data_IF_143939652740
#
_entry.id   IF_143939652740
#
_cell.length_a   1.000
_cell.length_b   1.000
_cell.length_c   1.000
_cell.angle_alpha   90.00
_cell.angle_beta   90.00
_cell.angle_gamma   90.00
#
_symmetry.space_group_name_H-M   'P 1'
#
loop_
_entity.id
_entity.type
_entity.pdbx_description
1 polymer ?
#
# COMPACT_ATOMS: atom_id res chain seq x y z
N UNK A 1 -26.42 25.23 3.17
CA UNK A 1 -25.05 24.62 3.35
C UNK A 1 -24.04 25.64 3.02
N UNK A 2 -23.56 25.70 1.66
CA UNK A 2 -22.47 26.03 1.06
C UNK A 2 -22.08 27.81 1.20
N UNK A 3 -23.09 28.54 0.89
CA UNK A 3 -23.25 29.56 1.64
C UNK A 3 -22.55 29.93 2.98
N UNK A 4 -23.11 29.53 3.66
CA UNK A 4 -23.05 29.24 5.50
C UNK A 4 -21.45 29.04 5.51
N UNK A 5 -20.35 27.97 4.73
CA UNK A 5 -19.45 27.50 4.76
C UNK A 5 -18.53 28.58 4.67
N UNK A 6 -19.02 29.25 3.51
CA UNK A 6 -18.21 30.86 3.26
C UNK A 6 -18.48 31.87 4.07
N UNK A 7 -19.26 32.13 4.14
CA UNK A 7 -19.97 33.41 5.57
C UNK A 7 -18.76 33.12 6.74
N UNK A 8 -19.31 31.92 6.93
CA UNK A 8 -18.54 31.46 8.54
C UNK A 8 -17.11 31.68 8.28
N UNK A 9 -16.53 31.16 7.45
CA UNK A 9 -15.31 30.93 6.94
C UNK A 9 -14.99 32.43 6.76
N UNK A 10 -15.67 33.36 6.24
CA UNK A 10 -15.23 34.80 5.73
C UNK A 10 -15.23 35.97 6.26
N UNK A 11 -16.78 35.99 6.93
CA UNK A 11 -16.91 36.36 7.85
C UNK A 11 -16.94 36.07 9.16
N UNK A 12 -16.93 34.97 9.78
CA UNK A 12 -17.07 34.23 10.88
C UNK A 12 -15.52 34.15 11.50
N UNK A 13 -14.53 34.53 10.23
CA UNK A 13 -12.75 34.09 10.32
C UNK A 13 -12.60 32.47 11.30
N UNK A 14 -13.62 31.62 11.14
CA UNK A 14 -13.55 30.46 11.94
C UNK A 14 -12.51 29.63 11.39
N UNK A 15 -12.31 28.75 11.95
CA UNK A 15 -10.71 27.50 11.90
C UNK A 15 -11.97 26.61 11.14
N UNK A 16 -10.87 25.82 10.09
CA UNK A 16 -11.68 24.69 9.25
C UNK A 16 -12.57 23.41 10.42
N UNK A 17 -11.95 23.34 11.67
CA UNK A 17 -12.01 22.75 12.74
C UNK A 17 -13.48 22.48 13.57
N UNK A 18 -13.68 24.01 13.38
CA UNK A 18 -14.76 24.80 13.65
C UNK A 18 -16.27 24.82 13.30
N UNK A 19 -15.85 25.10 11.72
CA UNK A 19 -16.52 24.83 10.83
C UNK A 19 -17.61 23.26 10.58
N UNK A 20 -16.32 22.24 10.59
CA UNK A 20 -16.56 20.76 10.24
C UNK A 20 -17.56 20.79 11.62
N UNK A 21 -17.13 21.17 13.01
CA UNK A 21 -17.70 20.62 14.14
C UNK A 21 -19.35 21.01 14.21
N UNK A 22 -19.53 22.52 14.15
CA UNK A 22 -20.67 23.11 13.97
C UNK A 22 -21.72 22.78 12.79
N UNK A 23 -20.63 21.64 11.28
CA UNK A 23 -21.69 20.99 10.90
C UNK A 23 -22.47 19.44 11.04
N UNK A 24 -21.00 18.71 11.85
CA UNK A 24 -21.48 17.68 12.52
C UNK A 24 -22.86 17.89 13.53
N UNK A 25 -22.83 18.75 14.01
CA UNK A 25 -23.20 19.07 15.92
C UNK A 25 -24.90 19.07 14.75
N UNK A 26 -24.87 19.96 14.09
CA UNK A 26 -26.30 20.40 13.24
C UNK A 26 -26.67 18.78 12.48
N UNK A 27 -26.35 18.22 12.82
CA UNK A 27 -26.61 16.62 11.83
C UNK A 27 -26.62 16.75 10.27
N UNK A 28 -25.55 17.74 9.75
CA UNK A 28 -25.58 17.83 8.01
C UNK A 28 -24.95 16.80 7.78
N UNK A 29 -25.08 15.43 6.87
CA UNK A 29 -24.32 14.87 6.26
C UNK A 29 -23.69 15.72 5.04
N UNK A 30 -22.42 14.90 4.89
CA UNK A 30 -22.00 15.43 3.45
C UNK A 30 -22.81 14.47 1.79
N UNK A 31 -22.29 14.75 0.56
CA UNK A 31 -23.02 14.47 -0.01
C UNK A 31 -22.95 12.85 -0.20
N UNK A 32 -22.22 11.98 0.58
CA UNK A 32 -22.19 10.78 0.64
C UNK A 32 -22.61 10.60 1.92
N UNK A 33 -23.11 11.12 2.79
CA UNK A 33 -24.26 10.35 4.26
C UNK A 33 -22.86 10.43 5.22
N UNK A 34 -22.13 10.80 5.25
CA UNK A 34 -21.25 10.57 6.36
C UNK A 34 -20.61 12.34 6.74
N UNK A 35 -20.01 11.65 7.80
CA UNK A 35 -19.78 12.74 8.49
C UNK A 35 -18.75 14.40 7.84
N UNK A 36 -18.73 15.59 8.24
CA UNK A 36 -17.74 16.32 7.40
C UNK A 36 -16.23 16.01 7.94
N UNK A 37 -15.27 16.18 7.60
CA UNK A 37 -13.72 16.08 7.79
C UNK A 37 -12.93 17.34 7.59
N UNK A 38 -12.23 17.39 8.48
CA UNK A 38 -11.26 19.06 8.49
C UNK A 38 -10.88 18.95 7.03
N UNK A 39 -10.39 18.37 6.21
CA UNK A 39 -9.74 18.22 4.85
C UNK A 39 -11.01 18.75 4.20
N UNK A 40 -12.27 18.32 3.97
CA UNK A 40 -13.27 19.07 3.15
C UNK A 40 -13.72 20.37 2.81
N UNK A 41 -13.58 21.25 4.02
CA UNK A 41 -13.53 22.48 4.60
C UNK A 41 -13.19 23.44 3.02
N UNK A 42 -11.95 23.12 3.31
CA UNK A 42 -10.92 23.62 2.11
C UNK A 42 -10.91 23.40 0.70
N UNK A 43 -11.08 22.20 0.83
CA UNK A 43 -11.77 21.53 -1.04
C UNK A 43 -13.20 22.01 -1.60
N UNK A 44 -14.05 22.64 -0.43
CA UNK A 44 -15.63 23.46 -0.71
C UNK A 44 -14.97 25.15 -0.66
N UNK A 45 -14.25 25.38 -0.50
CA UNK A 45 -13.61 26.95 -0.29
C UNK A 45 -12.57 27.48 -1.67
N UNK A 46 -12.08 26.18 -2.02
CA UNK A 46 -11.20 26.40 -2.95
C UNK A 46 -11.85 26.25 -4.92
N UNK A 47 -13.50 25.41 -4.66
CA UNK A 47 -13.89 24.77 -5.61
C UNK A 47 -14.44 26.35 -6.57
N UNK A 48 -13.99 26.48 -7.70
CA UNK A 48 -14.17 27.52 -8.39
C UNK A 48 -15.63 27.22 -9.11
N UNK A 49 -16.07 26.31 -9.38
CA UNK A 49 -17.63 25.45 -9.57
C UNK A 49 -19.09 26.64 -9.01
N UNK A 50 -18.41 26.69 -7.33
CA UNK A 50 -19.20 27.29 -6.45
C UNK A 50 -19.80 28.70 -7.49
N UNK A 51 -19.08 29.81 -8.04
CA UNK A 51 -19.22 30.39 -8.65
C UNK A 51 -19.22 30.94 -9.83
N UNK A 52 -19.96 29.68 -10.31
CA UNK A 52 -20.84 29.30 -12.16
C UNK A 52 -19.55 28.86 -12.96
N UNK A 53 -18.12 28.97 -12.37
CA UNK A 53 -16.59 28.48 -13.39
C UNK A 53 -16.50 27.37 -13.20
N UNK A 54 -16.61 26.54 -14.64
CA UNK A 54 -16.64 25.17 -14.74
C UNK A 54 -15.34 24.61 -15.38
N UNK A 55 -14.38 24.44 -14.35
CA UNK A 55 -12.94 24.06 -14.22
C UNK A 55 -13.04 22.20 -14.75
N UNK A 56 -12.00 22.05 -16.04
CA UNK A 56 -11.99 20.71 -16.89
C UNK A 56 -10.42 20.45 -16.56
N UNK A 57 -9.76 19.19 -16.55
CA UNK A 57 -8.79 18.92 -16.99
C UNK A 57 -8.03 18.88 -15.60
N UNK A 58 -8.47 18.97 -14.58
CA UNK A 58 -7.90 19.33 -13.36
C UNK A 58 -6.76 17.65 -12.89
N UNK A 59 -7.04 16.63 -13.58
CA UNK A 59 -6.34 15.06 -13.39
C UNK A 59 -6.46 14.62 -15.08
N UNK A 60 -5.58 14.09 -15.70
CA UNK A 60 -5.17 13.16 -16.47
C UNK A 60 -4.75 11.75 -16.13
N UNK A 61 -5.64 10.55 -16.87
CA UNK A 61 -5.00 9.01 -16.72
C UNK A 61 -5.06 8.42 -18.29
N UNK A 62 -3.85 8.89 -18.64
CA UNK A 62 -3.76 7.99 -20.48
C UNK A 62 -4.35 6.13 -19.86
N UNK A 63 -4.25 5.58 -20.81
CA UNK A 63 -4.50 4.30 -20.70
C UNK A 63 -3.12 3.97 -20.00
N UNK A 64 -3.39 2.78 -18.99
CA UNK A 64 -2.45 1.84 -18.29
C UNK A 64 -1.11 3.11 -17.76
N UNK A 65 -1.30 4.11 -17.67
CA UNK A 65 -0.95 5.40 -16.97
C UNK A 65 -1.37 5.77 -15.57
N UNK A 66 -0.81 6.10 -15.17
CA UNK A 66 -1.00 6.31 -13.21
C UNK A 66 -1.47 7.80 -13.64
N UNK A 67 -2.55 8.36 -12.69
CA UNK A 67 -3.24 9.37 -12.68
C UNK A 67 -2.40 10.78 -12.19
N UNK A 68 -2.31 11.72 -12.81
CA UNK A 68 -1.43 12.82 -12.90
C UNK A 68 -2.71 13.79 -12.55
N UNK A 69 -1.79 14.48 -12.20
CA UNK A 69 -2.49 15.81 -11.47
C UNK A 69 -1.86 16.90 -12.68
N UNK A 70 -2.80 17.57 -13.37
CA UNK A 70 -2.20 18.64 -14.56
C UNK A 70 -1.87 20.02 -14.00
N UNK A 71 -0.76 20.92 -14.36
CA UNK A 71 -0.83 22.03 -13.97
C UNK A 71 -1.35 22.58 -13.85
N UNK A 72 -1.84 24.05 -13.12
CA UNK A 72 -3.18 24.87 -13.48
C UNK A 72 -2.93 25.67 -14.53
N UNK A 73 -1.91 25.93 -15.18
CA UNK A 73 -2.16 26.29 -16.69
C UNK A 73 -2.66 25.52 -17.89
N UNK A 74 -2.54 24.28 -17.78
CA UNK A 74 -3.32 23.57 -18.72
C UNK A 74 -4.86 22.93 -18.72
N UNK A 75 -5.57 23.55 -17.43
CA UNK A 75 -6.94 23.79 -16.88
C UNK A 75 -7.77 24.48 -17.86
N UNK A 76 -8.93 23.50 -18.34
CA UNK A 76 -9.04 24.66 -19.13
C UNK A 76 -10.78 25.01 -18.00
N UNK A 77 -10.85 26.38 -18.11
CA UNK A 77 -11.72 26.84 -17.42
C UNK A 77 -13.13 27.65 -18.49
N UNK A 78 -14.13 27.16 -17.93
CA UNK A 78 -14.99 27.70 -18.99
C UNK A 78 -15.40 28.87 -18.40
N UNK A 79 -16.62 29.70 -19.36
CA UNK A 79 -17.62 30.64 -19.13
C UNK A 79 -18.36 30.73 -17.66
N UNK A 80 -18.71 31.49 -17.13
CA UNK A 80 -19.68 31.44 -16.31
C UNK A 80 -20.68 31.44 -16.71
N UNK A 81 -21.14 30.06 -17.00
CA UNK A 81 -22.46 29.72 -17.96
C UNK A 81 -23.35 29.05 -16.42
N UNK A 82 -23.05 28.30 -15.61
CA UNK A 82 -23.60 28.32 -14.52
C UNK A 82 -24.17 29.23 -13.29
N UNK A 83 -25.43 29.72 -12.75
CA UNK A 83 -25.89 30.11 -11.72
C UNK A 83 -24.75 30.15 -10.20
N UNK A 84 -24.15 31.22 -10.31
CA UNK A 84 -23.14 30.92 -8.88
C UNK A 84 -24.08 30.83 -7.63
N UNK A 85 -23.71 29.90 -7.23
CA UNK A 85 -24.43 29.50 -5.86
C UNK A 85 -23.62 30.72 -4.64
N UNK A 86 -22.26 30.73 -4.83
CA UNK A 86 -21.52 31.74 -3.85
C UNK A 86 -21.27 33.59 -4.35
N UNK A 87 -21.12 34.40 -4.08
CA UNK A 87 -20.68 35.43 -4.63
C UNK A 87 -19.60 35.79 -4.80
N UNK A 88 -19.34 36.07 -6.00
CA UNK A 88 -17.76 36.14 -6.89
C UNK A 88 -16.82 36.75 -5.32
N UNK A 89 -17.12 37.94 -5.14
CA UNK A 89 -16.67 38.93 -4.03
C UNK A 89 -16.21 37.57 -2.92
N UNK A 90 -17.47 37.00 -2.16
CA UNK A 90 -17.06 36.36 -1.14
C UNK A 90 -16.03 35.54 -1.31
N UNK A 91 -16.35 34.54 -2.98
CA UNK A 91 -15.36 33.70 -2.93
C UNK A 91 -13.53 34.36 -3.43
N UNK A 92 -13.54 35.34 -3.91
CA UNK A 92 -11.94 36.25 -3.74
C UNK A 92 -11.86 36.21 -2.53
N UNK A 93 -12.58 37.03 -1.53
CA UNK A 93 -11.85 36.85 -0.60
C UNK A 93 -11.89 35.30 0.44
N UNK A 94 -12.57 34.76 0.32
CA UNK A 94 -11.73 33.53 0.92
C UNK A 94 -10.81 32.58 0.39
N UNK A 95 -10.62 33.07 -0.94
CA UNK A 95 -9.11 32.82 -1.56
C UNK A 95 -8.00 33.67 -1.02
N UNK A 96 -7.75 34.97 -0.60
CA UNK A 96 -6.95 35.49 -0.36
C UNK A 96 -6.78 35.39 1.28
N UNK A 97 -8.15 34.78 2.07
CA UNK A 97 -7.91 34.13 3.37
C UNK A 97 -6.85 32.73 3.46
N UNK A 98 -7.43 31.60 2.49
CA UNK A 98 -6.58 30.89 2.53
C UNK A 98 -5.29 30.88 1.98
N UNK A 99 -5.18 31.84 1.35
CA UNK A 99 -3.49 31.99 0.97
C UNK A 99 -2.65 32.77 2.22
N UNK A 100 -3.60 34.19 2.57
CA UNK A 100 -2.78 34.32 3.81
C UNK A 100 -2.34 33.46 5.11
N UNK A 101 -3.70 32.45 5.33
CA UNK A 101 -3.20 31.35 6.37
C UNK A 101 -2.08 30.25 5.78
N UNK A 102 -2.33 30.01 4.45
CA UNK A 102 -1.04 29.14 3.63
C UNK A 102 0.11 29.76 4.00
N UNK A 103 1.05 28.88 5.25
CA UNK A 103 2.60 29.37 5.46
C UNK A 103 3.40 28.33 4.52
N UNK A 104 4.25 28.69 3.80
CA UNK A 104 4.81 28.29 2.96
C UNK A 104 6.14 28.19 3.55
N UNK A 105 6.64 26.97 4.22
CA UNK A 105 7.81 27.15 4.63
C UNK A 105 8.75 26.21 3.53
N UNK A 106 9.70 27.17 3.63
CA UNK A 106 10.72 26.96 2.36
C UNK A 106 12.01 25.71 3.03
N UNK A 107 11.87 25.00 2.02
CA UNK A 107 13.07 23.62 2.41
C UNK A 107 13.55 23.80 3.14
N UNK A 108 14.52 25.29 3.56
CA UNK A 108 15.60 25.24 4.30
C UNK A 108 15.18 25.44 5.53
N UNK A 109 14.26 25.85 6.08
CA UNK A 109 13.36 26.27 6.95
C UNK A 109 12.83 25.10 7.44
N UNK A 110 12.08 24.27 6.55
CA UNK A 110 11.83 22.46 7.29
C UNK A 110 13.04 21.74 7.46
N UNK A 111 13.89 21.80 6.95
CA UNK A 111 15.10 21.53 7.60
C UNK A 111 15.73 22.00 8.58
N UNK A 112 16.28 23.18 9.00
CA UNK A 112 16.58 24.11 10.07
C UNK A 112 15.31 23.47 11.40
N UNK A 113 14.18 23.62 11.06
CA UNK A 113 12.83 23.12 12.61
C UNK A 113 13.53 21.50 13.01
N UNK A 114 13.73 20.86 11.84
CA UNK A 114 13.47 19.31 12.14
C UNK A 114 15.53 19.51 12.91
N UNK A 115 16.25 19.79 12.75
CA UNK A 115 17.48 19.93 13.23
C UNK A 115 17.17 20.35 14.93
N UNK A 116 16.34 21.86 14.82
CA UNK A 116 16.16 21.93 15.91
C UNK A 116 15.18 21.06 17.17
N UNK A 117 14.22 20.50 16.42
CA UNK A 117 13.72 19.08 16.86
C UNK A 117 14.20 17.90 17.65
N UNK A 118 15.53 17.60 16.59
CA UNK A 118 16.28 16.82 17.17
C UNK A 118 17.13 17.24 18.19
N UNK A 119 17.60 18.43 17.75
CA UNK A 119 18.81 18.76 19.35
C UNK A 119 17.76 18.57 20.64
N UNK A 120 16.43 18.69 20.72
CA UNK A 120 15.63 19.05 21.93
C UNK A 120 15.23 17.53 22.53
N UNK A 121 14.94 16.83 21.56
CA UNK A 121 13.83 15.54 21.65
C UNK A 121 15.20 14.29 21.61
N UNK A 122 16.47 14.50 21.20
CA UNK A 122 17.13 13.87 21.00
C UNK A 122 17.27 12.27 19.83
N UNK A 123 15.50 12.64 19.64
CA UNK A 123 15.09 11.62 18.33
C UNK A 123 14.05 12.27 17.20
N UNK A 124 14.30 11.45 16.36
CA UNK A 124 12.59 12.21 15.36
C UNK A 124 12.23 11.12 14.84
N UNK A 125 10.91 10.83 14.89
CA UNK A 125 10.13 9.98 14.40
C UNK A 125 8.79 10.76 13.75
N UNK A 126 7.95 9.64 13.00
CA UNK A 126 6.63 10.32 12.31
C UNK A 126 6.05 11.33 13.12
N UNK A 127 6.06 10.39 15.03
CA UNK A 127 4.46 10.94 15.89
C UNK A 127 5.21 12.50 16.46
N UNK A 128 6.84 12.18 16.58
CA UNK A 128 7.39 13.21 17.14
C UNK A 128 7.31 14.58 15.88
N UNK A 129 7.33 14.10 14.87
CA UNK A 129 7.14 15.37 13.93
C UNK A 129 5.64 15.93 13.67
N UNK A 130 5.12 15.26 13.75
CA UNK A 130 3.24 15.40 13.61
C UNK A 130 2.76 16.32 14.61
N UNK A 131 3.15 15.98 15.77
CA UNK A 131 2.92 16.39 16.77
C UNK A 131 3.35 17.57 17.60
N UNK A 132 4.73 17.80 16.83
CA UNK A 132 5.20 19.20 17.17
C UNK A 132 4.96 20.33 16.60
N UNK A 133 4.52 21.26 17.26
CA UNK A 133 4.35 22.81 17.14
C UNK A 133 5.19 23.16 15.91
N UNK A 134 4.72 24.07 14.97
CA UNK A 134 5.99 24.46 14.25
C UNK A 134 6.56 23.51 13.26
N UNK A 135 5.60 22.47 12.80
CA UNK A 135 6.86 21.54 12.25
C UNK A 135 5.56 21.15 11.19
N UNK A 136 6.24 20.87 9.50
CA UNK A 136 5.08 20.59 8.51
C UNK A 136 4.93 19.23 9.14
N UNK A 137 3.74 18.37 8.70
CA UNK A 137 3.19 17.14 8.48
C UNK A 137 4.51 16.34 7.57
N UNK A 138 4.59 14.90 8.31
CA UNK A 138 5.37 14.84 7.91
C UNK A 138 5.65 14.06 6.24
N UNK A 139 4.14 14.03 5.98
CA UNK A 139 3.88 13.57 4.02
C UNK A 139 4.47 15.54 3.50
N UNK A 140 4.62 16.56 4.04
CA UNK A 140 5.13 17.73 3.46
C UNK A 140 6.76 17.43 3.62
N UNK A 141 7.43 16.90 4.39
CA UNK A 141 8.54 15.98 3.67
C UNK A 141 9.24 15.23 2.87
N UNK A 142 8.08 14.25 2.93
CA UNK A 142 8.25 13.35 1.73
C UNK A 142 7.84 13.64 0.64
N UNK A 143 6.80 14.67 0.04
CA UNK A 143 6.93 15.66 -0.85
C UNK A 143 8.01 16.39 -1.42
N UNK A 144 8.79 17.38 -0.18
CA UNK A 144 9.72 17.63 -0.32
C UNK A 144 10.68 17.04 -0.84
N UNK A 145 11.64 16.23 -0.01
CA UNK A 145 12.65 15.54 -0.05
C UNK A 145 12.63 14.17 -0.48
N UNK A 146 11.37 13.58 -1.26
CA UNK A 146 11.33 12.50 -1.30
C UNK A 146 10.87 11.41 -0.93
N UNK A 147 11.52 11.18 0.53
CA UNK A 147 11.38 10.20 1.91
C UNK A 147 11.99 10.97 3.33
N UNK A 148 11.17 10.25 4.15
CA UNK A 148 11.65 11.28 5.42
C UNK A 148 13.32 10.40 5.63
N UNK A 149 13.79 9.67 5.29
CA UNK A 149 15.07 9.10 5.84
C UNK A 149 15.76 10.42 4.97
N UNK A 150 15.43 10.23 3.14
CA UNK A 150 16.39 11.42 2.81
C UNK A 150 16.19 12.85 3.51
N UNK A 151 15.19 13.19 3.84
CA UNK A 151 15.22 14.51 4.90
C UNK A 151 16.12 14.64 6.20
N UNK A 152 15.86 13.40 6.84
CA UNK A 152 16.86 12.78 7.82
C UNK A 152 18.48 12.80 7.44
N UNK A 153 18.75 12.03 6.69
CA UNK A 153 20.14 12.36 6.00
C UNK A 153 20.17 13.60 5.52
N UNK A 154 19.84 15.01 4.90
CA UNK A 154 20.13 16.03 4.91
C UNK A 154 20.73 16.68 6.18
N UNK A 155 19.82 16.68 7.49
CA UNK A 155 20.16 16.70 9.12
C UNK A 155 21.05 16.21 9.48
N UNK A 156 21.88 15.22 9.14
CA UNK A 156 22.69 14.47 9.64
C UNK A 156 22.17 13.12 10.80
N UNK A 157 20.93 12.92 10.46
CA UNK A 157 20.10 12.37 11.54
C UNK A 157 20.11 10.89 10.77
N UNK A 158 20.77 9.65 11.97
CA UNK A 158 20.35 8.86 11.44
C UNK A 158 19.50 7.68 12.55
N UNK A 159 18.49 7.32 11.94
CA UNK A 159 17.03 6.70 12.55
C UNK A 159 17.70 5.49 13.17
N UNK A 160 17.53 5.16 14.34
CA UNK A 160 17.45 3.96 14.94
C UNK A 160 17.37 2.26 14.72
N UNK A 161 15.96 2.82 13.31
CA UNK A 161 15.56 2.28 13.19
C UNK A 161 15.87 0.96 12.15
N UNK A 162 16.74 0.51 11.34
CA UNK A 162 17.27 -0.06 10.72
C UNK A 162 15.85 -0.65 9.51
N UNK A 163 15.35 0.06 8.74
CA UNK A 163 14.44 0.43 7.34
C UNK A 163 15.32 -0.03 6.04
N UNK A 164 16.68 -0.39 5.95
CA UNK A 164 17.24 0.09 4.75
C UNK A 164 16.67 -0.93 3.70
N UNK A 165 16.04 -1.51 4.24
CA UNK A 165 14.89 -2.67 3.34
C UNK A 165 14.30 -2.24 1.95
N UNK A 166 14.47 -0.51 2.55
CA UNK A 166 13.44 0.02 1.71
C UNK A 166 14.43 0.65 0.55
N UNK A 167 15.29 1.36 0.73
CA UNK A 167 16.27 1.56 -0.44
C UNK A 167 17.12 0.47 -1.37
N UNK A 168 16.96 -1.04 -0.25
CA UNK A 168 17.60 -2.08 -0.92
C UNK A 168 16.63 -3.02 -2.00
N UNK A 169 15.42 -2.36 -1.79
CA UNK A 169 14.35 -3.33 -2.17
C UNK A 169 13.80 -3.23 -3.83
N UNK A 170 15.02 -1.85 -4.50
CA UNK A 170 14.93 -1.99 -6.04
C UNK A 170 16.01 -3.32 -6.04
N UNK A 171 17.14 -2.64 -5.68
CA UNK A 171 18.49 -3.44 -6.03
C UNK A 171 18.33 -5.33 -6.00
N UNK A 172 17.34 -5.26 -5.24
CA UNK A 172 17.10 -6.54 -4.49
C UNK A 172 15.71 -7.40 -5.31
N UNK A 173 14.98 -6.08 -5.98
CA UNK A 173 13.86 -6.91 -7.11
C UNK A 173 14.48 -7.35 -8.30
N UNK A 174 15.76 -6.66 -8.88
CA UNK A 174 16.64 -6.39 -9.94
C UNK A 174 17.02 -8.33 -9.56
N UNK A 175 18.18 -8.11 -8.45
CA UNK A 175 18.29 -9.44 -8.17
C UNK A 175 17.44 -10.84 -8.21
N UNK A 176 16.04 -10.88 -8.23
CA UNK A 176 15.16 -11.75 -8.03
C UNK A 176 14.96 -11.70 -9.44
N UNK A 177 14.81 -10.82 -10.34
CA UNK A 177 14.56 -10.99 -11.64
C UNK A 177 15.25 -11.15 -12.26
N UNK A 178 16.77 -10.84 -12.14
CA UNK A 178 17.72 -12.00 -12.90
C UNK A 178 18.07 -13.12 -12.56
N UNK A 179 17.51 -13.69 -11.57
CA UNK A 179 17.72 -15.36 -10.88
C UNK A 179 16.49 -15.92 -11.43
N UNK A 180 15.16 -15.33 -11.60
CA UNK A 180 13.94 -15.94 -12.31
C UNK A 180 14.42 -16.22 -13.98
N UNK A 181 14.89 -15.11 -14.41
CA UNK A 181 15.47 -14.82 -16.07
C UNK A 181 16.67 -15.72 -16.28
N UNK A 182 17.50 -15.77 -15.61
CA UNK A 182 18.97 -17.23 -15.55
C UNK A 182 17.36 -19.16 -15.74
N UNK A 183 17.08 -18.81 -14.23
CA UNK A 183 16.07 -20.00 -14.44
C UNK A 183 15.51 -20.15 -15.44
N UNK A 184 14.99 -19.72 -16.51
CA UNK A 184 14.32 -19.64 -16.93
C UNK A 184 14.51 -20.34 -18.75
N UNK A 185 15.96 -19.76 -18.54
CA UNK A 185 16.52 -20.07 -19.71
C UNK A 185 17.31 -21.33 -19.24
N UNK A 186 17.69 -21.71 -18.43
CA UNK A 186 18.32 -23.18 -17.83
C UNK A 186 17.00 -24.33 -18.03
N UNK A 187 15.33 -23.84 -17.76
CA UNK A 187 14.51 -24.71 -17.84
C UNK A 187 13.94 -24.83 -19.38
N UNK A 188 14.14 -23.71 -19.98
CA UNK A 188 13.89 -24.24 -21.51
C UNK A 188 14.71 -25.03 -22.58
N UNK A 189 16.03 -24.63 -21.98
CA UNK A 189 17.15 -25.38 -22.68
C UNK A 189 16.86 -27.38 -22.12
N UNK A 190 16.99 -27.39 -20.89
CA UNK A 190 17.26 -28.79 -20.26
C UNK A 190 15.88 -29.46 -20.17
N UNK A 191 14.42 -28.76 -19.53
CA UNK A 191 13.29 -29.43 -19.80
C UNK A 191 12.66 -28.99 -20.76
N UNK A 192 13.11 -28.38 -21.83
CA UNK A 192 11.73 -27.78 -23.03
C UNK A 192 10.82 -27.65 -22.46
N UNK A 193 10.44 -26.96 -21.61
CA UNK A 193 9.58 -25.72 -20.83
C UNK A 193 9.46 -24.63 -21.62
N UNK A 194 8.23 -23.93 -21.36
CA UNK A 194 7.87 -22.99 -21.91
C UNK A 194 8.06 -21.82 -20.53
N UNK A 195 8.73 -21.37 -19.57
CA UNK A 195 8.33 -20.70 -18.53
C UNK A 195 8.25 -19.02 -18.89
N UNK A 196 7.13 -18.77 -18.16
CA UNK A 196 7.05 -16.97 -18.16
C UNK A 196 7.44 -16.17 -17.15
N UNK A 197 7.86 -15.00 -17.55
CA UNK A 197 8.16 -14.09 -16.18
C UNK A 197 6.83 -13.43 -15.56
N UNK A 198 6.41 -13.61 -14.26
CA UNK A 198 5.58 -13.12 -14.06
C UNK A 198 5.34 -11.70 -13.92
N UNK A 199 4.63 -11.03 -14.02
CA UNK A 199 4.17 -9.65 -14.17
C UNK A 199 4.86 -8.51 -12.93
N UNK A 200 5.13 -9.33 -11.77
CA UNK A 200 6.56 -8.53 -10.47
C UNK A 200 7.64 -9.01 -10.99
N UNK A 201 7.95 -10.18 -11.71
CA UNK A 201 9.27 -10.08 -11.66
C UNK A 201 9.55 -11.45 -11.19
N UNK A 202 9.39 -11.97 -9.84
CA UNK A 202 9.69 -12.54 -8.86
C UNK A 202 9.30 -14.16 -8.70
N UNK A 203 8.71 -14.61 -9.90
CA UNK A 203 8.33 -15.78 -9.93
C UNK A 203 8.35 -16.29 -12.01
N UNK A 204 8.30 -17.43 -12.02
CA UNK A 204 8.29 -17.87 -13.00
C UNK A 204 6.91 -19.09 -12.70
N UNK A 205 5.95 -19.09 -13.75
CA UNK A 205 4.71 -19.46 -14.53
C UNK A 205 5.28 -20.71 -15.65
N UNK A 206 4.85 -21.78 -15.72
CA UNK A 206 4.53 -22.28 -17.11
C UNK A 206 3.14 -23.07 -17.14
N UNK A 207 2.52 -22.67 -18.34
CA UNK A 207 0.93 -23.20 -18.76
C UNK A 207 -0.34 -22.34 -17.64
N UNK A 208 0.72 -21.15 -17.23
CA UNK A 208 -0.68 -20.45 -16.16
C UNK A 208 -0.35 -20.54 -15.01
N UNK A 209 0.60 -21.63 -14.27
CA UNK A 209 1.07 -22.33 -12.92
C UNK A 209 2.07 -22.21 -12.37
N UNK A 210 2.33 -21.04 -11.33
CA UNK A 210 3.23 -21.11 -10.59
C UNK A 210 4.55 -22.46 -10.42
N UNK A 211 5.38 -22.40 -10.93
CA UNK A 211 6.05 -23.31 -10.71
C UNK A 211 7.32 -22.85 -9.58
N UNK A 212 7.45 -21.62 -9.39
CA UNK A 212 9.35 -20.89 -8.49
C UNK A 212 8.50 -19.61 -8.43
N UNK A 213 8.76 -19.24 -7.25
CA UNK A 213 9.10 -17.61 -6.51
C UNK A 213 10.33 -17.39 -5.88
N UNK A 214 11.22 -16.57 -6.47
CA UNK A 214 12.02 -16.03 -5.51
C UNK A 214 11.62 -14.92 -4.52
N UNK A 215 12.06 -15.48 -3.55
CA UNK A 215 12.29 -14.30 -2.28
C UNK A 215 13.36 -13.94 -1.84
N UNK A 216 13.62 -12.62 -0.76
CA UNK A 216 14.57 -12.52 -0.32
C UNK A 216 14.47 -12.48 1.17
N UNK A 217 15.28 -13.14 1.79
CA UNK A 217 14.79 -13.25 3.68
C UNK A 217 16.14 -12.28 4.16
N UNK A 218 15.81 -11.29 4.95
CA UNK A 218 16.98 -10.20 5.79
C UNK A 218 17.52 -11.19 7.03
N UNK A 219 18.56 -11.21 7.26
CA UNK A 219 18.95 -11.33 8.61
C UNK A 219 18.69 -10.31 9.90
N UNK A 220 17.84 -11.30 10.78
CA UNK A 220 17.79 -10.23 12.25
C UNK A 220 18.72 -10.33 13.03
N UNK A 221 18.82 -8.97 13.57
CA UNK A 221 19.33 -8.72 14.74
C UNK A 221 19.90 -9.61 15.52
N UNK A 222 20.79 -10.88 15.90
CA UNK A 222 20.34 -11.16 17.26
C UNK A 222 20.16 -10.92 18.45
N UNK A 223 19.59 -11.42 19.02
CA UNK A 223 18.84 -11.43 20.17
C UNK A 223 19.83 -11.43 21.32
N UNK A 224 21.48 -12.62 21.00
CA UNK A 224 21.77 -12.83 22.24
C UNK A 224 22.85 -13.58 21.69
N UNK A 225 23.90 -13.81 22.64
CA UNK A 225 25.29 -14.78 22.12
C UNK A 225 24.82 -16.03 21.63
N UNK A 226 23.94 -16.80 22.19
CA UNK A 226 23.31 -17.99 21.44
C UNK A 226 22.16 -18.36 21.29
N UNK A 227 21.77 -17.54 20.67
CA UNK A 227 20.25 -17.20 19.75
C UNK A 227 21.09 -17.59 18.32
N UNK A 228 20.33 -18.50 17.83
CA UNK A 228 20.78 -19.22 16.40
C UNK A 228 20.14 -17.77 15.16
N UNK A 229 20.99 -18.00 14.79
CA UNK A 229 20.77 -16.51 13.18
C UNK A 229 19.19 -17.37 12.49
N UNK A 230 18.29 -16.04 12.62
CA UNK A 230 17.04 -16.19 12.07
C UNK A 230 17.09 -15.00 11.03
N UNK A 231 16.55 -15.68 10.02
CA UNK A 231 16.35 -14.94 8.53
C UNK A 231 14.51 -14.54 8.90
N UNK A 232 13.85 -13.58 7.79
CA UNK A 232 12.53 -12.67 7.83
C UNK A 232 12.38 -12.64 6.25
N UNK A 233 11.31 -13.59 5.77
CA UNK A 233 11.18 -13.11 4.52
C UNK A 233 9.83 -12.97 4.05
N UNK A 234 9.39 -11.45 3.26
CA UNK A 234 8.05 -11.08 2.80
C UNK A 234 7.79 -11.78 1.71
N UNK A 235 6.57 -12.67 2.06
CA UNK A 235 5.94 -13.59 0.83
C UNK A 235 4.87 -13.09 -0.21
N UNK A 236 4.29 -11.98 0.57
CA UNK A 236 3.17 -11.34 -0.01
C UNK A 236 2.40 -11.93 -1.45
N UNK A 237 1.04 -13.16 -0.87
CA UNK A 237 0.40 -13.61 -1.95
C UNK A 237 0.75 -14.65 -2.55
N UNK A 238 1.80 -14.83 -2.33
CA UNK A 238 2.23 -16.31 -3.30
C UNK A 238 1.70 -17.32 -2.62
N UNK A 239 1.10 -18.27 -3.39
CA UNK A 239 -0.42 -19.78 -2.94
C UNK A 239 0.20 -20.57 -3.18
N UNK A 240 0.98 -20.71 -4.16
CA UNK A 240 1.50 -22.17 -4.94
C UNK A 240 3.43 -21.91 -5.41
N UNK A 241 3.58 -23.21 -5.63
CA UNK A 241 4.79 -22.96 -6.24
C UNK A 241 6.00 -23.21 -5.46
N UNK A 242 7.31 -23.82 -5.76
CA UNK A 242 8.73 -23.75 -5.17
C UNK A 242 9.12 -22.54 -4.74
N UNK A 243 9.45 -22.50 -3.08
CA UNK A 243 9.94 -21.10 -2.78
C UNK A 243 11.34 -21.14 -2.58
N UNK A 244 12.14 -20.17 -3.76
CA UNK A 244 13.73 -20.30 -3.64
C UNK A 244 14.29 -18.99 -3.17
N UNK A 245 14.51 -18.68 -1.58
CA UNK A 245 14.58 -18.02 -0.56
C UNK A 245 16.09 -18.07 -0.82
N UNK A 246 16.55 -16.40 -0.98
CA UNK A 246 17.90 -16.28 -1.22
C UNK A 246 18.24 -15.52 0.17
N UNK A 247 19.18 -16.23 1.30
CA UNK A 247 19.42 -15.66 2.48
C UNK A 247 20.69 -15.00 2.68
N UNK A 248 20.11 -13.32 3.02
CA UNK A 248 21.55 -12.82 2.95
C UNK A 248 22.29 -12.67 4.07
N UNK A 249 23.38 -11.57 4.38
CA UNK A 249 24.31 -11.81 5.46
C UNK A 249 24.06 -11.47 6.44
N UNK A 250 25.06 -11.09 7.74
CA UNK A 250 24.65 -10.11 9.03
C UNK A 250 24.35 -8.73 8.58
N UNK A 251 25.15 -8.55 7.28
CA UNK A 251 25.25 -7.00 7.23
C UNK A 251 24.32 -6.66 6.01
N UNK A 252 23.42 -7.76 5.72
CA UNK A 252 22.34 -7.77 4.58
C UNK A 252 22.64 -7.18 3.53
N UNK A 253 23.91 -7.15 3.25
CA UNK A 253 24.22 -6.70 1.66
C UNK A 253 24.35 -7.34 0.69
N UNK A 254 24.93 -8.94 1.32
CA UNK A 254 25.46 -9.57 0.09
C UNK A 254 24.51 -11.19 0.25
N UNK A 255 24.08 -12.36 -1.12
CA UNK A 255 23.53 -13.29 -0.59
C UNK A 255 24.31 -14.25 0.13
N UNK A 256 24.34 -14.90 1.47
CA UNK A 256 24.71 -15.58 1.56
C UNK A 256 24.94 -17.12 1.49
N UNK A 257 23.51 -17.54 1.09
CA UNK A 257 23.29 -19.16 0.14
C UNK A 257 21.79 -18.78 -0.06
N UNK A 258 21.28 -20.33 -0.38
CA UNK A 258 20.19 -20.22 -1.17
C UNK A 258 19.34 -21.38 -0.46
N UNK A 259 17.62 -21.30 -0.10
CA UNK A 259 17.10 -22.19 0.43
C UNK A 259 16.00 -22.52 -0.33
N UNK A 260 15.89 -23.98 -0.48
CA UNK A 260 14.25 -24.12 -1.35
C UNK A 260 13.23 -24.72 -0.61
N UNK A 261 12.41 -24.22 -0.31
CA UNK A 261 10.83 -24.89 -0.14
C UNK A 261 9.83 -25.36 -0.36
N UNK A 262 9.14 -26.37 -0.07
CA UNK A 262 7.73 -26.84 -0.72
C UNK A 262 6.74 -25.68 -0.93
N UNK A 263 5.66 -26.04 -2.02
CA UNK A 263 5.29 -25.24 -2.41
C UNK A 263 3.88 -25.41 -1.12
N UNK A 264 3.56 -26.43 0.13
CA UNK A 264 2.88 -26.57 0.82
C UNK A 264 2.59 -26.00 2.14
N UNK A 265 3.31 -24.34 2.39
CA UNK A 265 3.26 -23.70 2.88
C UNK A 265 2.13 -22.95 3.35
N UNK A 266 1.84 -23.07 4.92
CA UNK A 266 0.82 -22.58 5.74
C UNK A 266 0.98 -21.10 4.89
N UNK A 267 -0.59 -20.92 4.68
CA UNK A 267 -0.88 -19.59 4.64
C UNK A 267 -0.26 -18.32 5.82
N UNK A 268 0.27 -16.93 5.27
CA UNK A 268 1.01 -16.37 5.91
C UNK A 268 1.42 -15.28 5.08
N UNK A 269 1.94 -13.82 5.77
CA UNK A 269 2.88 -12.55 5.04
C UNK A 269 4.06 -12.78 4.70
N UNK A 270 4.63 -13.65 5.96
CA UNK A 270 6.06 -13.93 6.26
C UNK A 270 6.33 -15.59 5.90
N UNK A 271 7.62 -15.78 5.89
CA UNK A 271 7.89 -16.89 6.11
C UNK A 271 9.56 -16.56 6.79
N UNK A 272 9.53 -17.52 8.14
CA UNK A 272 10.37 -17.34 9.13
C UNK A 272 11.50 -18.11 8.58
N UNK A 273 12.86 -18.47 8.76
CA UNK A 273 14.14 -19.07 8.66
C UNK A 273 15.11 -19.09 9.57
N UNK A 274 15.08 -20.98 10.16
CA UNK A 274 15.88 -21.14 11.52
C UNK A 274 16.58 -22.30 10.92
N UNK A 275 17.48 -22.95 11.64
CA UNK A 275 17.78 -24.39 11.67
C UNK A 275 16.76 -25.07 11.62
N UNK A 276 16.17 -25.03 13.09
CA UNK A 276 14.66 -25.34 13.44
C UNK A 276 13.51 -25.57 12.20
N UNK A 277 13.37 -24.15 11.93
CA UNK A 277 12.24 -23.89 10.99
C UNK A 277 12.53 -24.93 9.43
N UNK A 278 13.53 -24.35 8.46
CA UNK A 278 14.15 -25.76 8.26
C UNK A 278 13.65 -27.13 8.02
N UNK A 279 13.91 -27.43 9.37
CA UNK A 279 13.92 -29.11 9.23
C UNK A 279 12.34 -29.19 9.47
N UNK A 280 11.71 -28.63 9.91
CA UNK A 280 9.69 -28.41 10.03
C UNK A 280 9.49 -28.42 8.73
N UNK A 281 9.79 -27.19 7.94
CA UNK A 281 9.05 -27.02 6.49
C UNK A 281 10.31 -27.86 5.88
N UNK A 282 10.39 -29.13 5.73
CA UNK A 282 11.69 -29.81 4.98
C UNK A 282 12.45 -29.53 3.72
N UNK A 283 13.03 -27.72 4.08
CA UNK A 283 13.92 -27.08 3.44
C UNK A 283 15.17 -27.43 2.98
N UNK A 284 15.54 -27.19 1.82
CA UNK A 284 16.96 -27.61 2.04
C UNK A 284 18.12 -26.54 2.02
N UNK A 285 19.35 -25.98 1.83
CA UNK A 285 19.81 -24.96 1.66
C UNK A 285 20.93 -25.54 0.47
N UNK A 286 21.23 -24.23 0.20
CA UNK A 286 22.39 -24.48 -1.14
C UNK A 286 23.20 -23.34 -1.09
N UNK A 287 24.31 -23.89 -1.24
CA UNK A 287 25.76 -22.59 -0.56
C UNK A 287 25.55 -21.71 -2.51
N UNK A 288 25.26 -22.55 -3.66
CA UNK A 288 25.10 -21.88 -4.53
C UNK A 288 24.27 -21.75 -5.83
N UNK A 289 23.64 -20.40 -6.52
CA UNK A 289 22.55 -20.52 -7.10
C UNK A 289 22.89 -21.63 -8.37
N UNK A 290 23.93 -22.19 -8.54
CA UNK A 290 23.84 -23.35 -9.66
C UNK A 290 23.00 -24.92 -8.66
N UNK A 291 23.79 -24.70 -7.87
CA UNK A 291 23.07 -25.93 -7.07
C UNK A 291 20.93 -25.87 -6.67
N UNK A 292 21.34 -24.54 -6.32
CA UNK A 292 19.40 -24.47 -6.21
C UNK A 292 18.95 -24.49 -7.23
N UNK A 293 19.03 -23.97 -8.47
CA UNK A 293 18.44 -24.04 -10.45
C UNK A 293 18.87 -26.04 -10.67
N UNK A 294 19.71 -26.62 -9.88
CA UNK A 294 20.00 -28.04 -10.21
C UNK A 294 18.86 -28.67 -9.23
N UNK A 295 18.25 -28.38 -7.91
CA UNK A 295 17.36 -28.77 -6.97
C UNK A 295 16.21 -28.26 -7.72
N UNK A 296 15.62 -27.40 -8.21
CA UNK A 296 14.50 -26.73 -8.93
C UNK A 296 14.43 -28.19 -9.80
N UNK A 297 14.84 -27.74 -11.07
CA UNK A 297 14.81 -28.40 -12.19
C UNK A 297 14.25 -30.22 -11.77
N UNK A 298 15.19 -31.02 -10.55
CA UNK A 298 15.16 -32.13 -10.13
C UNK A 298 13.98 -32.20 -9.89
N UNK A 299 13.07 -31.46 -8.95
CA UNK A 299 12.03 -31.38 -8.35
C UNK A 299 10.61 -31.16 -9.46
N UNK A 300 10.75 -30.40 -10.28
CA UNK A 300 9.80 -30.21 -12.11
C UNK A 300 9.93 -31.43 -12.29
N UNK A 301 11.02 -32.02 -12.74
CA UNK A 301 11.48 -33.27 -13.62
C UNK A 301 10.84 -34.49 -12.89
N UNK A 302 10.86 -34.57 -11.75
CA UNK A 302 10.16 -35.74 -10.56
C UNK A 302 8.71 -35.34 -10.97
N UNK A 303 7.88 -34.28 -10.39
CA UNK A 303 6.44 -33.46 -10.57
C UNK A 303 6.02 -34.26 -12.29
N UNK A 304 6.53 -33.77 -13.38
CA UNK A 304 6.11 -34.14 -14.82
C UNK A 304 6.50 -35.29 -15.06
N UNK A 305 7.06 -36.59 -14.29
CA UNK A 305 7.19 -38.24 -14.24
C UNK A 305 5.93 -38.46 -13.40
N UNK A 306 5.65 -38.01 -12.78
CA UNK A 306 4.81 -38.54 -11.49
C UNK A 306 2.99 -38.62 -11.74
N UNK A 307 2.71 -37.17 -13.51
CA UNK A 307 1.66 -37.50 -13.78
C UNK A 307 1.97 -38.19 -14.94
N UNK A 308 1.49 -39.66 -14.72
CA UNK A 308 0.21 -40.58 -16.02
C UNK A 308 -0.42 -41.48 -15.24
N UNK A 309 -1.19 -41.15 -14.19
CA UNK A 309 -2.69 -42.23 -13.93
C UNK A 309 -3.72 -41.72 -13.07
N UNK A 310 -4.98 -41.04 -13.82
CA UNK A 310 -5.59 -41.09 -13.03
C UNK A 310 -6.75 -41.14 -14.38
N UNK A 311 -6.94 -42.14 -14.79
CA UNK A 311 -8.55 -42.50 -15.31
C UNK A 311 -9.70 -41.70 -14.48
N UNK A 312 -10.23 -40.91 -15.23
CA UNK A 312 -11.22 -40.43 -14.44
C UNK A 312 -12.37 -41.09 -13.97
N UNK A 313 -13.21 -41.44 -13.19
CA UNK A 313 -14.32 -42.25 -12.45
C UNK A 313 -15.58 -41.60 -13.67
N UNK A 314 -16.33 -42.56 -14.41
CA UNK A 314 -17.40 -41.82 -15.37
C UNK A 314 -18.50 -40.97 -14.26
N UNK A 315 -18.85 -40.10 -14.47
CA UNK A 315 -20.07 -38.62 -14.39
C UNK A 315 -21.08 -39.71 -14.39
N UNK A 316 -21.56 -39.81 -13.17
CA UNK A 316 -23.00 -40.44 -13.01
C UNK A 316 -24.12 -38.99 -13.09
N UNK A 317 -24.96 -39.15 -14.08
CA UNK A 317 -26.02 -38.42 -14.14
C UNK A 317 -27.15 -37.74 -12.48
N UNK A 318 -27.01 -36.52 -12.97
CA UNK A 318 -28.37 -36.51 -11.40
C UNK A 318 -29.49 -36.49 -12.15
N UNK A 319 -30.52 -37.48 -11.39
CA UNK A 319 -32.06 -37.49 -12.01
C UNK A 319 -32.52 -36.58 -11.73
N UNK A 320 -33.42 -35.87 -12.70
CA UNK A 320 -34.91 -34.65 -12.39
C UNK A 320 -35.18 -34.67 -11.43
N UNK A 321 -35.93 -34.13 -10.69
CA UNK A 321 -36.99 -33.74 -10.02
C UNK A 321 -37.53 -32.50 -10.13
N UNK A 322 -38.91 -32.49 -10.53
CA UNK A 322 -39.64 -31.75 -11.16
C UNK A 322 -40.10 -30.26 -9.82
N UNK A 323 -40.60 -28.92 -9.82
CA UNK A 323 -40.87 -28.00 -8.78
C UNK A 323 -42.52 -28.08 -8.27
N UNK A 324 -42.62 -28.07 -6.73
CA UNK A 324 -43.48 -27.62 -6.43
C UNK A 324 -43.60 -26.34 -5.72
N UNK A 325 -45.03 -25.39 -5.79
CA UNK A 325 -45.26 -24.11 -5.88
C UNK A 325 -45.50 -23.54 -4.39
N UNK A 326 -45.33 -22.17 -3.83
CA UNK A 326 -46.27 -21.46 -3.25
C UNK A 326 -46.75 -21.79 -2.29
N UNK A 327 -46.22 -21.13 -0.68
CA UNK A 327 -47.29 -20.68 0.29
C UNK A 327 -46.84 -19.85 1.39
N UNK A 328 -47.87 -18.67 1.27
CA UNK A 328 -47.89 -17.28 1.89
C UNK A 328 -48.42 -17.50 3.80
N UNK A 329 -47.79 -16.70 4.11
CA UNK A 329 -48.37 -16.34 5.94
C UNK A 329 -47.28 -15.86 6.60
N UNK A 330 -47.43 -14.78 7.15
CA UNK A 330 -48.67 -14.13 8.00
C UNK A 330 -48.86 -13.60 9.20
N UNK A 331 -48.99 -12.59 10.01
CA UNK A 331 -48.93 -11.79 11.26
C UNK A 331 -47.90 -11.97 11.85
N UNK A 332 -47.73 -10.70 12.84
CA UNK A 332 -48.27 -9.94 13.25
C UNK A 332 -47.82 -9.10 14.32
N UNK A 333 -48.11 -7.53 14.15
CA UNK A 333 -47.76 -6.81 15.24
C UNK A 333 -48.11 -6.79 16.73
N UNK A 334 -47.60 -6.73 17.48
CA UNK A 334 -48.45 -5.74 19.18
C UNK A 334 -47.91 -4.70 19.53
N UNK A 335 -47.86 -3.03 19.87
CA UNK A 335 -47.76 -2.33 20.80
C UNK A 335 -47.76 -3.15 22.05
N UNK A 336 -47.37 -2.61 23.38
CA UNK A 336 -46.64 -0.98 23.55
C UNK A 336 -47.30 -1.12 25.20
N UNK A 337 -46.65 -0.22 25.65
CA UNK A 337 -47.11 0.69 27.12
C UNK A 337 -45.98 0.59 27.96
N UNK A 338 -46.12 2.10 28.73
CA UNK A 338 -45.55 2.87 29.22
C UNK A 338 -44.64 2.43 30.78
N UNK A 339 -44.14 2.86 31.02
CA UNK A 339 -43.86 3.42 32.35
C UNK A 339 -42.81 3.92 33.11
N UNK A 340 -42.74 5.45 33.69
CA UNK A 340 -41.86 5.69 34.25
C UNK A 340 -41.18 5.61 36.03
N UNK A 341 -39.97 6.26 36.12
CA UNK A 341 -39.09 6.34 37.37
C UNK A 341 -38.67 5.23 38.08
N UNK A 342 -37.00 5.30 37.94
CA UNK A 342 -36.52 5.52 39.53
C UNK A 342 -35.14 6.61 38.76
#
# INVERSE_FOLDING_TARGET
MIRSIFDQFVHGRRSYSDIRRQLNDAGSANHNGRPWTDGMIPTILANENYVGKTIYNRTSRRLGQKLVKNPDHTWVRGAAQIEPIVDPGIFARAQKLLAERRVEIPENEMLLRLRFTLRRRGKLNSHIINTTLGLNHVSSYVKHFGSLRKAYALIGYASPRDCDWIDTRELWGSEQARHAAELAEVLRNDLRLQPELVLDGIGLDVEGRRIVSFLIARRLARRGEDHAAQWKAYRRQISSGLLAVMRLDAENREIEDYVLLPASLKSGRYVWLSSSSLRRRRGAVYREKGALFGAIKATLAKSTRAAPTSSAPSKKRPKSGQPKAKGFGGRRSRCGDTKSLR
#
